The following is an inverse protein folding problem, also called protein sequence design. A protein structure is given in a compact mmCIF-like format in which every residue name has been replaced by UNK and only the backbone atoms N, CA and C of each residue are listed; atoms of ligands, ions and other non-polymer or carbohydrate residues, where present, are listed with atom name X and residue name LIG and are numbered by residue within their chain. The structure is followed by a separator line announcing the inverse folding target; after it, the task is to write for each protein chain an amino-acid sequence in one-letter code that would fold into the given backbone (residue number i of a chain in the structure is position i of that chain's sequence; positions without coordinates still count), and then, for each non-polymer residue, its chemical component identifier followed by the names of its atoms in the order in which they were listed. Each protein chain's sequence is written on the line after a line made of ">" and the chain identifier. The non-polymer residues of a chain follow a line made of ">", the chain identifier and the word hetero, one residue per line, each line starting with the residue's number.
data_IF_542243709016
#
_entry.id   IF_542243709016
#
_cell.length_a   1.000
_cell.length_b   1.000
_cell.length_c   1.000
_cell.angle_alpha   90.00
_cell.angle_beta   90.00
_cell.angle_gamma   90.00
#
_symmetry.space_group_name_H-M   'P 1'
#
loop_
_entity.id
_entity.type
_entity.pdbx_description
1 polymer ?
#
# COMPACT_ATOMS: atom_id res chain seq x y z
N UNK A 1 0.71 19.49 37.59
CA UNK A 1 -1.15 19.55 37.90
C UNK A 1 -1.05 18.33 36.24
N UNK A 2 -0.30 16.63 36.42
CA UNK A 2 -0.87 15.90 35.50
C UNK A 2 -2.49 15.51 34.84
N UNK A 3 -3.01 15.39 33.85
CA UNK A 3 -4.13 14.51 33.97
C UNK A 3 -4.29 13.51 34.24
N UNK A 4 -5.23 12.41 34.48
CA UNK A 4 -5.12 11.17 35.30
C UNK A 4 -4.97 10.14 33.81
N UNK A 5 -4.98 8.97 33.56
CA UNK A 5 -4.55 8.30 32.84
C UNK A 5 -5.80 7.27 32.99
N UNK A 6 -6.81 7.25 31.67
CA UNK A 6 -8.40 7.02 31.51
C UNK A 6 -7.83 5.28 31.39
N UNK A 7 -8.26 4.43 32.53
CA UNK A 7 -8.15 2.95 32.24
C UNK A 7 -8.84 2.31 31.74
N UNK A 8 -9.03 1.68 30.37
CA UNK A 8 -10.11 1.13 29.82
C UNK A 8 -10.39 -0.26 30.19
N UNK A 9 -11.91 -0.55 30.76
CA UNK A 9 -12.09 -1.95 31.35
C UNK A 9 -12.15 -2.92 30.19
N UNK A 10 -11.79 -4.14 31.04
CA UNK A 10 -11.37 -5.60 31.03
C UNK A 10 -12.65 -6.47 29.81
N UNK A 11 -13.74 -5.65 29.68
CA UNK A 11 -14.99 -6.19 29.31
C UNK A 11 -14.71 -6.03 27.66
N UNK A 12 -13.72 -4.94 26.86
CA UNK A 12 -13.86 -4.98 25.36
C UNK A 12 -12.34 -5.71 25.21
N UNK A 13 -12.01 -6.92 25.40
CA UNK A 13 -10.86 -7.76 24.92
C UNK A 13 -11.61 -9.15 24.36
N UNK A 14 -12.84 -8.91 24.09
CA UNK A 14 -13.54 -10.21 23.69
C UNK A 14 -14.20 -9.90 22.51
N UNK A 15 -14.64 -8.67 21.72
CA UNK A 15 -15.09 -8.36 20.55
C UNK A 15 -14.13 -8.34 19.52
N UNK A 16 -12.48 -8.78 19.76
CA UNK A 16 -11.17 -8.61 18.40
C UNK A 16 -11.45 -9.99 17.19
N UNK A 17 -12.13 -10.20 17.86
CA UNK A 17 -11.96 -12.11 17.22
C UNK A 17 -13.10 -12.42 15.90
N UNK A 18 -14.28 -11.35 15.95
CA UNK A 18 -14.86 -11.70 14.68
C UNK A 18 -15.45 -10.48 14.14
N UNK A 19 -14.47 -9.85 13.38
CA UNK A 19 -14.44 -9.00 12.31
C UNK A 19 -15.14 -10.00 10.94
N UNK A 20 -16.12 -9.57 10.57
CA UNK A 20 -16.45 -10.09 8.95
C UNK A 20 -15.64 -9.85 7.66
N UNK A 21 -14.48 -10.47 7.23
CA UNK A 21 -14.47 -10.20 5.75
C UNK A 21 -15.61 -9.44 4.75
N UNK A 22 -15.57 -8.37 4.34
CA UNK A 22 -16.96 -8.00 3.61
C UNK A 22 -16.45 -8.17 2.53
N UNK A 23 -16.42 -9.13 1.91
CA UNK A 23 -16.52 -9.06 0.12
C UNK A 23 -18.26 -8.91 -0.29
N UNK A 24 -18.43 -8.75 -1.59
CA UNK A 24 -19.94 -8.05 -1.55
C UNK A 24 -20.75 -9.22 -1.48
N UNK A 25 -21.79 -8.76 -0.66
CA UNK A 25 -22.86 -9.43 -0.84
C UNK A 25 -23.66 -9.85 -2.34
N UNK A 26 -24.43 -10.71 -2.60
CA UNK A 26 -25.28 -11.58 -3.52
C UNK A 26 -26.55 -11.31 -3.51
N UNK A 27 -27.44 -10.93 -4.03
CA UNK A 27 -29.26 -9.89 -3.97
C UNK A 27 -29.76 -11.65 -3.72
N UNK A 28 -30.29 -11.95 -2.72
CA UNK A 28 -31.66 -12.60 -2.42
C UNK A 28 -32.80 -12.90 -3.11
N UNK A 29 -33.35 -13.53 -4.21
CA UNK A 29 -34.66 -13.44 -4.95
C UNK A 29 -35.18 -14.37 -4.00
N UNK A 30 -36.98 -14.41 -3.38
CA UNK A 30 -37.48 -15.32 -2.83
C UNK A 30 -37.95 -16.76 -3.87
N UNK A 31 -38.60 -17.86 -2.62
CA UNK A 31 -38.97 -19.11 -2.67
C UNK A 31 -40.97 -19.04 -3.81
N UNK A 32 -40.72 -19.78 -4.49
CA UNK A 32 -42.05 -20.27 -4.89
C UNK A 32 -42.13 -21.72 -5.43
N UNK A 33 -43.04 -22.46 -5.00
CA UNK A 33 -43.42 -23.90 -4.33
C UNK A 33 -44.11 -24.86 -5.13
N UNK A 34 -43.63 -26.02 -5.24
CA UNK A 34 -44.34 -26.81 -5.38
C UNK A 34 -44.64 -27.73 -7.01
N UNK A 35 -44.00 -29.03 -7.66
CA UNK A 35 -45.29 -30.13 -7.91
C UNK A 35 -45.48 -30.02 -9.25
N UNK A 36 -44.75 -31.21 -10.13
CA UNK A 36 -45.46 -32.46 -10.98
C UNK A 36 -45.37 -32.26 -12.33
N UNK A 37 -45.15 -33.55 -13.17
CA UNK A 37 -45.53 -34.66 -14.04
C UNK A 37 -45.34 -33.96 -15.70
N UNK A 38 -44.62 -34.56 -16.38
CA UNK A 38 -45.22 -35.36 -17.26
C UNK A 38 -45.39 -34.07 -19.43
N UNK A 39 -44.62 -34.52 -19.40
CA UNK A 39 -44.75 -35.27 -21.15
C UNK A 39 -44.91 -34.06 -22.27
N UNK A 40 -43.78 -34.58 -22.87
CA UNK A 40 -43.86 -34.81 -24.74
C UNK A 40 -44.51 -33.66 -25.61
N UNK A 41 -42.95 -33.94 -26.39
CA UNK A 41 -43.78 -32.75 -28.09
C UNK A 41 -42.65 -31.41 -28.36
N UNK A 42 -41.57 -31.63 -28.77
CA UNK A 42 -41.22 -30.77 -30.16
C UNK A 42 -42.08 -29.45 -30.57
N UNK A 43 -41.47 -28.44 -30.30
CA UNK A 43 -42.14 -27.07 -31.17
C UNK A 43 -40.69 -26.38 -31.72
N UNK A 44 -40.03 -26.58 -32.68
CA UNK A 44 -38.88 -25.39 -33.69
C UNK A 44 -39.55 -24.25 -33.43
N UNK A 45 -38.92 -22.85 -32.69
CA UNK A 45 -38.99 -21.71 -33.41
C UNK A 45 -37.79 -20.98 -32.60
N UNK A 46 -37.45 -20.29 -33.35
CA UNK A 46 -35.62 -19.99 -33.57
C UNK A 46 -35.97 -18.33 -32.55
N UNK A 47 -35.48 -17.86 -31.65
CA UNK A 47 -35.25 -16.69 -31.33
C UNK A 47 -33.65 -16.08 -30.64
N UNK A 48 -32.81 -15.43 -31.77
CA UNK A 48 -31.66 -15.26 -31.31
C UNK A 48 -31.43 -14.57 -29.87
N UNK A 49 -30.53 -15.19 -28.66
CA UNK A 49 -29.92 -14.66 -27.54
C UNK A 49 -28.78 -14.51 -27.94
N UNK A 50 -27.79 -13.63 -28.50
CA UNK A 50 -26.49 -13.48 -27.65
C UNK A 50 -26.21 -13.58 -26.42
N UNK A 51 -25.64 -15.14 -26.70
CA UNK A 51 -24.53 -15.34 -25.03
C UNK A 51 -23.20 -14.44 -25.53
N UNK A 52 -23.52 -12.87 -24.62
CA UNK A 52 -22.17 -12.43 -24.32
C UNK A 52 -21.75 -12.97 -22.86
N UNK A 53 -20.91 -14.04 -23.32
CA UNK A 53 -19.43 -14.73 -22.46
C UNK A 53 -19.18 -13.57 -21.60
N UNK A 54 -19.26 -13.79 -20.18
CA UNK A 54 -18.23 -13.13 -19.79
C UNK A 54 -17.01 -13.91 -19.66
N UNK A 55 -16.26 -13.37 -20.66
CA UNK A 55 -14.43 -13.36 -20.43
C UNK A 55 -14.32 -12.42 -19.53
N UNK A 56 -13.58 -13.32 -18.07
CA UNK A 56 -13.00 -12.88 -17.19
C UNK A 56 -11.57 -12.63 -18.13
N UNK A 57 -10.98 -11.12 -18.40
CA UNK A 57 -10.16 -11.21 -19.14
C UNK A 57 -8.92 -11.56 -17.78
N UNK A 58 -8.09 -12.77 -18.38
CA UNK A 58 -6.73 -13.42 -17.76
C UNK A 58 -5.46 -12.24 -17.31
N UNK A 59 -5.67 -10.85 -17.96
CA UNK A 59 -4.52 -9.93 -17.62
C UNK A 59 -4.93 -8.91 -16.53
N UNK A 60 -5.72 -9.33 -15.73
CA UNK A 60 -5.94 -8.56 -14.30
C UNK A 60 -5.12 -9.02 -12.97
N UNK A 61 -4.16 -10.35 -13.53
CA UNK A 61 -3.29 -11.20 -12.78
C UNK A 61 -1.89 -11.05 -12.55
N UNK A 62 -1.04 -10.44 -13.70
CA UNK A 62 -0.20 -10.57 -13.87
C UNK A 62 0.72 -9.81 -12.94
N UNK A 63 1.41 -10.54 -12.07
CA UNK A 63 2.25 -9.78 -11.09
C UNK A 63 3.25 -8.91 -11.62
N UNK A 64 3.34 -7.77 -11.24
CA UNK A 64 4.47 -6.98 -11.48
C UNK A 64 6.05 -7.93 -11.96
N UNK A 65 6.93 -7.15 -13.10
CA UNK A 65 8.11 -8.18 -13.71
C UNK A 65 8.61 -7.84 -12.24
N UNK A 66 8.87 -9.19 -11.51
CA UNK A 66 9.67 -9.27 -10.47
C UNK A 66 11.78 -8.61 -10.59
N UNK A 67 11.77 -7.75 -10.02
CA UNK A 67 13.31 -7.15 -10.29
C UNK A 67 14.02 -7.92 -10.22
N UNK A 68 14.90 -8.02 -11.19
CA UNK A 68 16.00 -9.14 -11.67
C UNK A 68 16.73 -9.22 -9.92
N UNK A 69 17.15 -10.33 -9.64
CA UNK A 69 18.17 -10.48 -8.20
C UNK A 69 19.46 -9.63 -8.55
N UNK A 70 19.94 -9.01 -7.47
CA UNK A 70 20.75 -7.84 -7.08
C UNK A 70 22.28 -8.50 -6.90
N UNK A 71 23.38 -8.20 -7.47
CA UNK A 71 24.23 -8.60 -6.52
C UNK A 71 24.81 -7.56 -5.40
N UNK A 72 24.54 -7.10 -4.12
CA UNK A 72 25.32 -6.29 -3.29
C UNK A 72 26.71 -6.64 -2.56
N UNK A 73 27.52 -5.75 -2.04
CA UNK A 73 28.78 -6.26 -1.35
C UNK A 73 28.63 -5.50 -0.15
N UNK A 74 28.62 -6.76 0.61
CA UNK A 74 28.80 -6.43 2.12
C UNK A 74 30.35 -6.54 2.55
N UNK A 75 31.03 -5.51 2.65
CA UNK A 75 32.59 -5.30 2.51
C UNK A 75 33.33 -6.28 1.48
N UNK A 76 33.85 -7.13 2.05
CA UNK A 76 34.19 -8.26 0.60
C UNK A 76 33.12 -9.69 0.68
N UNK A 77 32.21 -10.13 0.99
CA UNK A 77 31.73 -10.63 1.05
C UNK A 77 29.97 -10.43 -0.37
N UNK A 78 30.30 -11.09 -0.92
CA UNK A 78 28.82 -10.64 -2.45
C UNK A 78 27.89 -11.72 -1.57
N UNK A 79 26.79 -11.03 -1.78
CA UNK A 79 25.02 -11.16 -1.35
C UNK A 79 24.59 -11.04 -2.41
N UNK A 80 23.60 -11.98 -3.44
CA UNK A 80 22.93 -11.89 -4.04
C UNK A 80 21.52 -11.85 -3.40
N UNK A 81 20.10 -10.73 -3.95
CA UNK A 81 19.09 -10.13 -3.01
C UNK A 81 18.19 -10.32 -4.29
N UNK A 82 17.46 -10.71 -3.97
CA UNK A 82 15.57 -10.61 -3.80
C UNK A 82 15.22 -8.94 -3.89
N UNK A 83 14.90 -8.33 -4.79
CA UNK A 83 14.51 -6.91 -4.24
C UNK A 83 12.90 -7.15 -4.68
N UNK A 84 12.19 -6.26 -3.67
CA UNK A 84 11.24 -6.52 -3.42
C UNK A 84 10.56 -4.78 -3.27
N UNK A 85 9.90 -4.42 -3.91
CA UNK A 85 9.72 -2.71 -4.20
C UNK A 85 8.15 -2.89 -3.99
N UNK A 86 7.49 -3.48 -3.78
CA UNK A 86 6.02 -4.05 -3.36
C UNK A 86 5.90 -4.52 -2.42
N UNK A 87 4.63 -4.32 -1.34
CA UNK A 87 4.44 -4.46 -0.39
C UNK A 87 3.69 -6.12 -0.09
N UNK A 88 3.42 -6.66 -0.96
CA UNK A 88 2.57 -7.45 -0.98
C UNK A 88 3.82 -8.41 -1.64
N UNK A 89 4.64 -7.96 -2.56
CA UNK A 89 5.81 -9.08 -2.68
C UNK A 89 6.81 -8.95 -1.51
N UNK A 90 7.19 -8.10 -0.98
CA UNK A 90 8.39 -7.75 0.15
C UNK A 90 7.83 -8.88 1.64
N UNK A 91 6.73 -9.67 1.95
CA UNK A 91 6.90 -10.40 2.58
C UNK A 91 6.12 -12.10 2.26
N UNK A 92 5.63 -11.86 1.30
CA UNK A 92 5.68 -13.57 0.42
C UNK A 92 6.21 -13.82 0.27
N UNK A 93 7.43 -13.59 -0.35
CA UNK A 93 8.69 -14.30 -0.34
C UNK A 93 9.69 -14.82 0.67
N UNK A 94 9.52 -14.01 1.49
CA UNK A 94 10.29 -14.38 3.22
C UNK A 94 9.11 -15.95 3.25
N UNK A 95 8.08 -15.25 3.42
CA UNK A 95 7.09 -16.33 4.37
C UNK A 95 7.26 -17.90 3.75
N UNK A 96 7.44 -17.70 2.15
CA UNK A 96 6.86 -18.78 1.60
C UNK A 96 9.11 -19.48 1.55
N UNK A 97 9.92 -18.93 2.05
CA UNK A 97 11.32 -19.83 1.91
C UNK A 97 11.65 -20.79 2.82
N UNK A 98 11.75 -21.90 3.41
CA UNK A 98 12.38 -22.73 4.73
C UNK A 98 13.09 -22.40 4.73
N UNK A 99 14.42 -22.13 3.79
CA UNK A 99 16.00 -21.89 3.91
C UNK A 99 16.09 -20.17 3.30
N UNK A 100 17.47 -19.77 3.66
CA UNK A 100 18.23 -18.72 3.04
C UNK A 100 19.65 -19.27 2.69
N UNK A 101 19.87 -19.46 2.07
CA UNK A 101 21.46 -19.74 1.64
C UNK A 101 22.36 -18.28 2.15
N UNK A 102 23.70 -18.59 2.30
CA UNK A 102 24.27 -17.58 3.64
C UNK A 102 24.83 -16.41 2.33
N UNK A 103 24.94 -16.88 1.37
CA UNK A 103 25.32 -15.88 -0.19
C UNK A 103 24.06 -15.55 -0.60
N UNK A 104 22.98 -15.50 -0.14
CA UNK A 104 21.84 -14.88 -0.88
C UNK A 104 21.01 -14.42 0.80
N UNK A 105 19.88 -12.97 0.24
CA UNK A 105 19.21 -12.05 0.97
C UNK A 105 18.10 -11.43 0.26
N UNK A 106 17.09 -10.65 0.56
CA UNK A 106 16.50 -9.82 0.23
C UNK A 106 16.56 -8.57 0.78
N UNK A 107 16.22 -7.92 -0.39
CA UNK A 107 16.47 -5.71 -0.78
C UNK A 107 14.44 -5.83 -0.68
N UNK A 108 13.91 -5.63 0.44
CA UNK A 108 13.19 -4.53 0.80
C UNK A 108 13.53 -2.80 0.14
N UNK A 109 12.65 -2.64 -0.36
CA UNK A 109 12.26 -0.77 -1.34
C UNK A 109 11.45 -0.42 -0.75
N UNK A 110 11.61 0.47 0.07
CA UNK A 110 10.67 1.73 1.03
C UNK A 110 10.58 3.11 0.17
N UNK A 111 9.32 3.29 -0.15
CA UNK A 111 9.24 4.64 -0.57
C UNK A 111 8.81 5.37 0.42
N UNK A 112 9.21 5.98 1.14
CA UNK A 112 9.08 6.39 2.61
C UNK A 112 10.13 7.45 3.16
N UNK A 113 10.11 9.23 3.26
CA UNK A 113 11.13 9.76 3.86
C UNK A 113 11.10 9.96 5.05
N UNK A 114 10.15 9.05 6.17
CA UNK A 114 10.01 8.69 7.68
C UNK A 114 10.80 7.69 7.93
N UNK A 115 10.08 6.60 8.59
CA UNK A 115 10.04 5.38 8.78
C UNK A 115 9.44 4.34 8.47
N UNK A 116 9.45 3.03 8.24
CA UNK A 116 8.60 2.02 7.52
C UNK A 116 8.14 0.60 9.36
N UNK A 117 7.33 0.14 9.45
CA UNK A 117 6.93 -0.96 9.71
C UNK A 117 7.19 -2.20 8.61
N UNK A 118 7.87 -3.32 9.74
CA UNK A 118 8.40 -4.59 8.87
C UNK A 118 7.56 -5.37 9.76
N UNK A 119 6.75 -5.94 9.24
CA UNK A 119 6.24 -7.22 9.75
C UNK A 119 6.66 -8.98 9.91
N UNK A 120 7.03 -8.95 10.74
CA UNK A 120 7.47 -10.08 10.98
C UNK A 120 7.14 -11.50 11.72
N UNK A 121 5.89 -11.99 11.54
CA UNK A 121 4.80 -12.60 11.90
C UNK A 121 4.76 -13.54 10.76
N UNK A 122 4.86 -14.41 11.02
CA UNK A 122 5.29 -16.23 10.61
C UNK A 122 6.36 -16.42 9.60
N UNK A 123 7.50 -15.80 10.11
CA UNK A 123 8.36 -15.68 9.46
C UNK A 123 9.34 -17.01 10.13
N UNK A 124 9.73 -17.94 10.04
CA UNK A 124 10.36 -19.05 9.67
C UNK A 124 11.64 -19.44 10.25
N UNK A 125 12.72 -18.39 8.99
CA UNK A 125 13.73 -18.10 8.76
C UNK A 125 14.38 -17.25 10.08
N UNK A 126 15.41 -17.57 10.72
CA UNK A 126 16.49 -16.70 11.52
C UNK A 126 17.21 -15.97 10.24
N UNK A 127 16.89 -14.29 10.73
CA UNK A 127 17.42 -13.58 9.86
C UNK A 127 18.71 -12.63 10.70
N UNK A 128 19.20 -12.08 9.60
CA UNK A 128 20.14 -11.04 10.37
C UNK A 128 19.43 -9.52 9.38
N UNK A 129 19.11 -8.60 10.02
CA UNK A 129 17.53 -7.53 9.36
C UNK A 129 19.24 -6.02 9.66
N UNK A 130 19.58 -6.24 8.46
CA UNK A 130 20.22 -4.41 8.19
C UNK A 130 19.45 -3.61 7.52
N UNK A 131 19.24 -2.39 8.13
CA UNK A 131 18.77 -0.77 7.55
C UNK A 131 19.54 -0.21 6.79
N UNK A 132 19.45 0.24 5.81
CA UNK A 132 20.07 1.55 5.32
C UNK A 132 19.17 2.86 5.09
N UNK A 133 20.26 4.29 5.14
CA UNK A 133 19.73 4.90 4.40
C UNK A 133 19.11 5.06 2.80
N UNK A 134 19.01 6.32 2.25
CA UNK A 134 19.23 6.02 0.62
C UNK A 134 20.39 6.23 -0.12
N UNK A 135 21.58 6.37 0.71
CA UNK A 135 22.42 6.36 0.03
C UNK A 135 23.00 4.82 0.52
N UNK A 136 22.66 4.07 1.21
CA UNK A 136 22.82 2.50 1.48
C UNK A 136 23.95 2.54 3.24
N UNK A 137 23.95 3.88 3.48
CA UNK A 137 24.64 3.75 4.75
C UNK A 137 24.10 2.82 6.03
N UNK A 138 24.63 2.09 6.46
CA UNK A 138 23.89 1.17 7.30
C UNK A 138 23.78 1.82 9.11
N UNK A 139 22.04 2.17 9.32
CA UNK A 139 21.57 2.95 10.64
C UNK A 139 21.38 1.52 11.58
N UNK A 140 21.24 0.53 10.74
CA UNK A 140 20.68 -0.08 12.15
C UNK A 140 21.09 -1.73 11.62
N UNK A 141 21.62 -2.30 12.36
CA UNK A 141 21.75 -4.10 11.83
C UNK A 141 22.13 -5.02 13.31
N UNK A 142 21.09 -5.72 13.33
CA UNK A 142 20.90 -6.91 14.38
C UNK A 142 20.79 -8.16 13.81
N UNK A 143 20.75 -9.47 15.00
CA UNK A 143 20.12 -10.25 14.73
C UNK A 143 19.02 -10.87 14.70
N UNK A 144 18.01 -11.06 13.84
CA UNK A 144 16.50 -11.13 14.55
C UNK A 144 16.47 -12.64 14.92
N UNK A 145 16.36 -12.85 16.34
CA UNK A 145 15.92 -13.76 17.15
C UNK A 145 14.95 -14.03 17.17
N UNK A 146 14.76 -15.62 17.41
CA UNK A 146 13.24 -15.73 17.69
C UNK A 146 12.36 -15.19 18.57
N UNK A 147 12.75 -14.72 19.77
CA UNK A 147 12.45 -13.31 20.32
C UNK A 147 12.10 -12.13 19.63
N UNK A 148 11.26 -11.27 18.81
CA UNK A 148 11.10 -9.95 19.08
C UNK A 148 9.99 -9.87 17.81
N UNK A 149 8.31 -9.17 18.79
CA UNK A 149 7.57 -8.26 18.02
C UNK A 149 7.20 -8.90 17.36
N UNK A 150 5.67 -8.92 16.73
CA UNK A 150 4.85 -9.47 15.37
C UNK A 150 5.30 -8.10 14.57
N UNK A 151 5.57 -7.36 14.63
CA UNK A 151 6.43 -5.77 13.63
C UNK A 151 7.86 -5.05 14.89
N UNK A 152 8.61 -4.45 13.55
CA UNK A 152 9.86 -4.17 14.09
C UNK A 152 9.94 -2.81 13.07
N UNK A 153 9.96 -1.54 13.88
CA UNK A 153 9.87 -0.36 13.45
C UNK A 153 11.51 0.25 12.49
N UNK A 154 12.16 1.10 11.49
CA UNK A 154 12.73 1.54 11.29
C UNK A 154 13.56 2.52 11.54
N UNK A 155 14.52 3.35 11.86
CA UNK A 155 15.17 4.13 11.99
C UNK A 155 14.13 5.30 11.33
N UNK A 156 14.44 6.57 11.66
CA UNK A 156 14.05 7.59 10.48
C UNK A 156 15.17 7.91 9.30
N UNK A 157 14.75 8.13 8.25
CA UNK A 157 15.25 8.44 6.93
C UNK A 157 16.04 6.37 6.71
N UNK A 158 15.39 5.21 7.72
CA UNK A 158 15.82 4.06 6.62
C UNK A 158 15.33 4.16 5.12
N UNK A 159 15.67 3.47 4.14
CA UNK A 159 15.05 3.19 2.72
C UNK A 159 14.42 1.50 2.43
N UNK A 160 15.78 0.55 3.23
CA UNK A 160 16.10 -0.31 2.61
C UNK A 160 16.01 -1.18 3.57
N UNK A 161 15.46 -2.34 3.59
CA UNK A 161 15.95 -3.22 5.13
C UNK A 161 16.23 -5.05 3.88
N UNK A 162 17.78 -4.66 4.44
CA UNK A 162 18.52 -6.02 3.82
C UNK A 162 18.35 -7.08 4.35
N UNK A 163 17.92 -8.14 4.37
CA UNK A 163 17.85 -9.35 5.40
C UNK A 163 18.41 -10.67 4.60
N UNK A 164 19.30 -11.12 5.28
CA UNK A 164 19.98 -12.47 5.72
C UNK A 164 20.51 -13.43 6.11
N UNK A 165 21.08 -14.18 6.14
CA UNK A 165 20.60 -15.48 7.08
C UNK A 165 21.47 -15.07 8.18
N UNK A 166 21.01 -15.85 9.66
CA UNK A 166 21.38 -15.19 10.70
C UNK A 166 23.15 -15.49 10.87
N UNK A 167 23.61 -14.38 11.53
CA UNK A 167 25.48 -14.57 11.47
C UNK A 167 25.63 -14.12 10.00
N UNK A 168 25.36 -14.12 9.45
CA UNK A 168 26.03 -13.15 7.48
C UNK A 168 26.63 -11.57 8.07
N UNK A 169 26.03 -11.23 8.57
CA UNK A 169 26.04 -9.52 8.74
C UNK A 169 27.41 -9.71 9.82
N UNK A 170 27.03 -10.37 11.01
CA UNK A 170 28.65 -10.07 11.39
C UNK A 170 29.73 -11.39 11.00
N UNK A 171 29.66 -12.26 10.00
CA UNK A 171 30.54 -12.35 8.68
C UNK A 171 31.45 -11.96 8.81
N UNK A 172 30.89 -11.18 7.57
CA UNK A 172 30.80 -9.77 7.06
C UNK A 172 31.73 -8.95 7.71
N UNK A 173 31.25 -8.57 9.24
CA UNK A 173 32.21 -7.23 9.26
C UNK A 173 31.60 -6.26 9.37
N UNK A 174 30.18 -6.41 8.63
CA UNK A 174 29.15 -5.45 8.37
C UNK A 174 28.30 -4.71 10.28
N UNK A 175 28.83 -2.99 10.39
CA UNK A 175 28.40 -2.17 11.33
C UNK A 175 27.78 -0.89 10.89
N UNK A 176 27.13 0.01 12.12
CA UNK A 176 26.69 1.37 11.98
C UNK A 176 27.28 2.26 11.37
N UNK A 177 27.41 2.46 10.28
CA UNK A 177 27.73 3.76 9.45
C UNK A 177 28.57 3.14 8.53
N UNK A 178 29.05 2.11 8.66
CA UNK A 178 29.42 1.27 7.11
C UNK A 178 28.17 1.89 5.78
N UNK A 179 29.00 1.53 4.81
CA UNK A 179 27.94 2.05 3.44
C UNK A 179 28.21 0.60 2.44
N UNK A 180 26.63 0.22 2.16
CA UNK A 180 26.72 -0.79 1.27
C UNK A 180 25.98 -0.18 -0.24
N UNK A 181 26.83 -0.20 -1.23
CA UNK A 181 26.23 0.32 -2.60
C UNK A 181 25.06 0.05 -3.21
N UNK A 182 24.41 0.74 -3.01
CA UNK A 182 23.07 0.37 -3.93
C UNK A 182 22.72 0.82 -5.53
N UNK A 183 22.38 -0.02 -6.30
CA UNK A 183 22.84 -0.20 -7.65
C UNK A 183 22.01 1.03 -8.13
N UNK A 184 22.20 1.87 -9.14
CA UNK A 184 21.09 2.71 -9.30
C UNK A 184 19.60 2.48 -9.61
N UNK A 185 19.55 1.28 -10.78
CA UNK A 185 18.40 0.90 -11.04
C UNK A 185 17.57 0.56 -9.24
N UNK A 186 17.80 0.31 -8.28
CA UNK A 186 17.04 -0.29 -7.16
C UNK A 186 16.81 0.85 -6.72
N UNK A 187 18.24 1.85 -6.43
CA UNK A 187 17.69 3.18 -5.83
C UNK A 187 16.27 4.04 -6.49
N UNK A 188 16.28 4.36 -7.86
CA UNK A 188 15.46 4.67 -8.23
C UNK A 188 13.86 4.01 -7.92
N UNK A 189 13.86 2.81 -7.43
CA UNK A 189 12.41 2.18 -6.78
C UNK A 189 12.44 3.11 -5.32
N UNK A 190 13.31 3.46 -4.76
CA UNK A 190 12.91 3.67 -3.32
C UNK A 190 12.19 5.71 -3.46
N UNK A 191 12.29 6.01 -4.89
CA UNK A 191 11.43 7.41 -4.75
C UNK A 191 10.35 7.02 -5.35
N UNK A 192 9.49 7.73 -4.55
CA UNK A 192 7.68 7.81 -4.91
C UNK A 192 7.83 8.51 -6.46
N UNK A 193 6.93 8.30 -7.43
CA UNK A 193 6.58 9.00 -8.36
C UNK A 193 5.94 10.06 -8.36
N UNK A 194 6.25 11.12 -7.95
CA UNK A 194 5.93 12.93 -8.39
C UNK A 194 5.52 13.35 -9.25
N UNK A 195 4.29 13.62 -9.68
CA UNK A 195 3.84 14.56 -10.62
C UNK A 195 2.96 15.87 -10.03
N UNK A 196 3.08 16.96 -10.73
CA UNK A 196 2.44 18.06 -10.62
C UNK A 196 1.25 18.34 -10.93
N UNK A 197 0.17 18.74 -10.37
CA UNK A 197 -1.29 18.85 -10.46
C UNK A 197 -1.64 20.13 -9.88
N UNK A 198 -2.28 20.67 -10.86
CA UNK A 198 -2.99 22.64 -10.42
C UNK A 198 -4.05 22.10 -9.70
N UNK A 199 -3.88 22.50 -8.12
CA UNK A 199 -5.45 22.91 -7.88
C UNK A 199 -5.59 24.64 -7.14
N UNK A 200 -7.25 24.52 -7.85
CA UNK A 200 -7.05 26.46 -7.57
C UNK A 200 -5.84 27.12 -8.04
N UNK A 201 -5.22 27.87 -7.58
CA UNK A 201 -4.38 28.82 -8.23
C UNK A 201 -2.91 28.12 -7.98
N UNK A 202 -2.44 26.88 -7.07
CA UNK A 202 -1.15 26.45 -7.05
C UNK A 202 -0.82 25.33 -7.86
N UNK A 203 0.24 24.60 -7.59
CA UNK A 203 0.67 23.45 -8.38
C UNK A 203 1.25 22.90 -6.92
N UNK A 204 0.48 21.93 -6.93
CA UNK A 204 0.93 20.79 -5.83
C UNK A 204 1.58 19.42 -6.29
N UNK A 205 2.83 18.90 -6.02
CA UNK A 205 3.37 17.92 -6.20
C UNK A 205 3.05 16.17 -5.48
N UNK A 206 2.04 15.86 -6.47
CA UNK A 206 1.47 14.75 -6.10
C UNK A 206 1.92 13.03 -6.17
N UNK A 207 2.50 12.58 -4.99
CA UNK A 207 2.64 11.16 -4.93
C UNK A 207 1.26 10.19 -5.71
N UNK A 208 2.00 9.24 -6.23
CA UNK A 208 0.73 8.54 -7.62
C UNK A 208 0.53 7.35 -6.43
N UNK A 209 -0.73 6.95 -6.16
CA UNK A 209 -1.21 5.94 -5.60
C UNK A 209 -1.98 4.92 -6.48
N UNK A 210 -1.57 4.61 -7.16
CA UNK A 210 -1.76 3.33 -8.99
C UNK A 210 -2.42 1.91 -8.20
N UNK A 211 -1.16 1.15 -7.17
CA UNK A 211 -0.79 0.18 -6.83
C UNK A 211 -2.21 -0.31 -5.76
N UNK A 212 -2.44 -1.37 -5.32
CA UNK A 212 -3.27 -1.86 -4.61
C UNK A 212 -2.18 -1.44 -3.28
N UNK A 213 -1.12 -2.11 -3.50
CA UNK A 213 -0.03 -1.69 -2.37
C UNK A 213 0.43 -0.01 -1.66
N UNK A 214 0.25 0.55 -2.68
CA UNK A 214 0.36 2.11 -2.90
C UNK A 214 -0.94 2.49 -1.85
N UNK A 215 -1.86 2.54 -2.61
CA UNK A 215 -3.61 2.79 -1.72
C UNK A 215 -3.69 2.60 -0.41
N UNK A 216 -2.90 1.04 -0.37
CA UNK A 216 -3.02 0.84 1.13
C UNK A 216 -2.31 1.07 2.17
N UNK A 217 -0.75 1.49 1.64
CA UNK A 217 -0.21 2.59 2.61
C UNK A 217 -0.83 3.82 2.56
N UNK A 218 -0.58 4.26 1.48
CA UNK A 218 -1.61 6.17 1.51
C UNK A 218 0.08 6.73 1.99
N UNK A 219 -0.53 8.02 3.15
CA UNK A 219 0.79 7.93 3.77
C UNK A 219 1.08 8.27 5.55
N UNK A 220 0.49 6.45 5.34
CA UNK A 220 0.84 5.81 6.78
C UNK A 220 2.52 6.16 7.44
N UNK A 221 2.47 6.28 8.41
CA UNK A 221 3.78 6.54 9.27
C UNK A 221 4.89 7.57 8.95
N UNK A 222 3.82 9.10 8.10
CA UNK A 222 4.93 10.23 7.96
C UNK A 222 4.40 10.89 8.90
N UNK A 223 5.40 11.46 9.77
CA UNK A 223 5.93 12.73 10.43
C UNK A 223 4.65 13.94 10.30
N UNK A 224 5.51 14.19 8.45
CA UNK A 224 5.09 15.77 8.56
C UNK A 224 4.54 15.63 6.19
N UNK A 225 4.06 16.43 6.18
CA UNK A 225 3.50 16.56 4.41
C UNK A 225 4.32 17.97 4.20
N UNK A 226 4.99 18.18 2.98
CA UNK A 226 5.16 19.81 2.82
C UNK A 226 3.69 20.19 2.29
N UNK A 227 3.42 21.61 2.61
CA UNK A 227 2.57 22.48 2.39
C UNK A 227 2.04 22.24 0.91
N UNK A 228 3.24 21.79 0.11
CA UNK A 228 3.11 21.74 -1.87
C UNK A 228 3.02 20.62 -2.34
N UNK A 229 2.93 19.80 -1.08
CA UNK A 229 3.14 18.21 -1.55
C UNK A 229 1.31 17.13 -1.36
N UNK A 230 1.04 16.04 -1.75
CA UNK A 230 -0.06 15.79 -1.66
C UNK A 230 0.06 14.38 -2.07
N UNK A 231 -0.82 13.50 -2.20
CA UNK A 231 -0.75 11.99 -2.88
C UNK A 231 -2.23 11.94 -3.51
N UNK A 232 -2.25 11.39 -4.61
CA UNK A 232 -3.82 11.05 -5.50
C UNK A 232 -3.48 9.64 -5.45
N UNK A 233 -4.46 8.59 -5.27
CA UNK A 233 -5.27 7.26 -5.13
C UNK A 233 -6.04 7.56 -6.45
N UNK A 234 -5.59 6.52 -7.37
CA UNK A 234 -6.22 6.02 -8.72
C UNK A 234 -6.88 4.69 -8.61
N UNK A 235 -7.99 4.65 -8.71
CA UNK A 235 -8.81 3.69 -9.12
C UNK A 235 -9.26 3.00 -10.59
N UNK A 236 -9.54 2.13 -11.15
CA UNK A 236 -9.59 1.01 -12.29
C UNK A 236 -10.83 1.53 -12.76
N UNK A 237 -11.93 1.63 -11.59
CA UNK A 237 -13.04 2.08 -12.21
C UNK A 237 -13.48 3.04 -11.14
N UNK A 238 -14.90 3.57 -11.26
CA UNK A 238 -15.30 4.63 -10.17
C UNK A 238 -16.81 3.77 -9.06
N UNK A 239 -16.31 3.89 -8.43
CA UNK A 239 -17.28 3.05 -6.80
C UNK A 239 -16.84 3.95 -5.40
N UNK A 240 -17.72 3.66 -4.98
CA UNK A 240 -17.98 4.39 -3.84
C UNK A 240 -16.58 3.98 -3.07
N UNK A 241 -15.51 5.19 -2.76
CA UNK A 241 -14.60 5.03 -1.83
C UNK A 241 -14.55 5.36 -0.43
N UNK A 242 -13.58 4.66 0.28
CA UNK A 242 -13.95 5.18 1.91
C UNK A 242 -12.34 5.10 2.23
N UNK A 243 -11.96 5.83 2.96
CA UNK A 243 -10.64 5.91 3.24
C UNK A 243 -10.61 5.62 5.09
N UNK A 244 -9.28 5.48 5.86
CA UNK A 244 -8.82 6.06 7.04
C UNK A 244 -7.58 6.30 7.36
N UNK A 245 -7.38 6.28 8.74
CA UNK A 245 -6.16 7.39 9.24
C UNK A 245 -5.18 5.82 9.90
N UNK A 246 -5.75 4.72 9.94
CA UNK A 246 -4.60 4.13 10.56
C UNK A 246 -3.19 4.04 10.28
N UNK A 247 -2.44 4.30 11.50
CA UNK A 247 -1.04 4.72 11.30
C UNK A 247 -0.78 5.76 10.38
N UNK A 248 -1.45 6.86 10.39
CA UNK A 248 -1.32 8.00 9.65
C UNK A 248 -1.44 9.32 10.64
N UNK A 249 -0.42 9.83 10.90
CA UNK A 249 0.04 11.27 12.24
C UNK A 249 -0.63 12.10 11.63
N UNK A 250 -0.51 12.54 10.49
CA UNK A 250 -0.49 14.06 9.92
C UNK A 250 -2.09 13.93 9.93
N UNK A 251 -2.79 15.03 10.11
CA UNK A 251 -4.37 15.47 9.74
C UNK A 251 -4.67 15.92 8.40
N UNK A 252 -5.50 15.31 7.56
CA UNK A 252 -5.58 15.42 6.36
C UNK A 252 -7.04 15.76 5.96
N UNK A 253 -7.04 16.40 4.86
CA UNK A 253 -8.49 16.70 3.82
C UNK A 253 -8.38 15.39 3.05
N UNK A 254 -9.05 14.90 2.60
CA UNK A 254 -9.46 14.29 1.36
C UNK A 254 -10.62 14.37 0.37
N UNK A 255 -10.32 14.93 -0.71
CA UNK A 255 -11.41 15.06 -1.79
C UNK A 255 -11.15 14.30 -2.71
N UNK A 256 -13.10 13.34 -2.68
CA UNK A 256 -12.92 13.01 -3.94
C UNK A 256 -13.64 13.13 -5.26
N UNK A 257 -12.86 12.32 -6.26
CA UNK A 257 -13.34 13.26 -7.30
C UNK A 257 -14.24 11.82 -8.02
N UNK A 258 -14.69 12.38 -9.32
CA UNK A 258 -15.77 11.29 -9.95
C UNK A 258 -14.24 11.36 -11.35
N UNK A 259 -14.95 10.14 -12.57
CA UNK A 259 -13.85 10.18 -13.33
C UNK A 259 -13.25 11.31 -14.10
N UNK A 260 -14.17 12.63 -14.34
CA UNK A 260 -14.23 13.78 -15.21
C UNK A 260 -13.13 14.17 -14.37
N UNK A 261 -13.22 14.13 -13.37
CA UNK A 261 -11.93 15.53 -12.18
C UNK A 261 -12.73 16.00 -11.32
N UNK A 262 -14.35 15.66 -11.35
CA UNK A 262 -15.12 16.46 -10.71
C UNK A 262 -14.53 16.10 -9.12
N UNK A 263 -14.60 17.18 -8.35
CA UNK A 263 -14.99 17.08 -6.81
C UNK A 263 -16.59 16.93 -6.10
N UNK A 264 -16.54 15.27 -5.88
CA UNK A 264 -17.68 15.05 -5.46
C UNK A 264 -17.73 15.29 -3.64
N UNK A 265 -16.83 15.20 -3.30
CA UNK A 265 -17.07 15.53 -2.03
C UNK A 265 -15.61 15.92 -1.46
N UNK A 266 -15.80 16.81 -0.22
CA UNK A 266 -14.19 16.93 0.01
C UNK A 266 -14.58 17.23 1.76
N UNK A 267 -13.51 16.26 3.18
CA UNK A 267 -14.03 15.89 4.14
C UNK A 267 -12.45 16.17 4.68
N UNK A 268 -12.70 15.97 5.99
CA UNK A 268 -11.36 16.09 6.86
C UNK A 268 -11.18 14.79 8.14
N UNK A 269 -10.10 14.30 7.60
CA UNK A 269 -9.69 12.80 8.85
C UNK A 269 -8.67 13.15 9.91
N UNK A 270 -9.38 12.87 11.06
CA UNK A 270 -8.06 12.83 12.68
C UNK A 270 -7.00 11.56 12.36
N UNK A 271 -5.95 12.51 12.78
CA UNK A 271 -4.95 11.23 12.92
C UNK A 271 -5.41 9.74 13.71
N UNK A 272 -5.31 8.86 12.96
CA UNK A 272 -5.48 7.42 13.61
C UNK A 272 -6.75 7.05 13.89
N UNK A 273 -7.24 7.68 13.28
CA UNK A 273 -8.92 7.20 12.99
C UNK A 273 -9.00 6.24 11.98
N UNK A 274 -9.57 4.97 12.50
CA UNK A 274 -9.79 3.68 11.74
C UNK A 274 -11.21 3.90 11.65
N UNK A 275 -12.23 4.65 11.62
CA UNK A 275 -13.62 4.75 11.23
C UNK A 275 -13.45 5.31 9.60
N UNK A 276 -14.16 4.37 8.83
CA UNK A 276 -14.53 4.76 7.40
C UNK A 276 -15.01 6.01 7.41
N UNK A 277 -14.60 7.00 6.52
CA UNK A 277 -14.52 8.23 5.66
C UNK A 277 -15.35 8.15 4.16
N UNK A 278 -16.17 7.89 4.08
CA UNK A 278 -17.00 7.63 2.54
C UNK A 278 -17.01 8.54 1.89
N UNK A 279 -16.72 8.38 0.31
CA UNK A 279 -17.16 9.28 -0.75
C UNK A 279 -18.97 9.76 -0.50
N UNK A 280 -19.23 11.05 -1.03
CA UNK A 280 -20.49 11.30 -0.97
C UNK A 280 -20.99 11.23 -2.52
N UNK A 281 -20.78 9.59 -2.90
CA UNK A 281 -20.86 9.49 -4.53
C UNK A 281 -19.93 8.46 -4.90
N UNK A 282 -20.04 8.02 -6.40
CA UNK A 282 -19.00 7.57 -7.07
C UNK A 282 -17.87 8.55 -7.34
N UNK A 283 -16.61 7.78 -6.91
CA UNK A 283 -15.10 8.48 -6.94
C UNK A 283 -14.71 7.18 -7.53
N UNK A 284 -13.56 7.80 -9.07
CA UNK A 284 -12.54 7.36 -9.77
C UNK A 284 -11.12 7.59 -8.70
N UNK A 285 -11.04 8.79 -7.93
CA UNK A 285 -9.77 9.33 -7.23
C UNK A 285 -9.90 9.95 -6.00
N UNK A 286 -8.90 9.99 -5.29
CA UNK A 286 -8.89 10.72 -3.97
C UNK A 286 -7.36 11.61 -3.63
N UNK A 287 -7.85 12.85 -3.74
CA UNK A 287 -6.20 13.41 -3.45
C UNK A 287 -6.40 13.27 -1.88
N UNK A 288 -5.91 12.98 -1.39
CA UNK A 288 -4.93 13.40 0.21
C UNK A 288 -4.03 14.95 0.50
N UNK A 289 -4.17 15.72 1.38
CA UNK A 289 -3.16 17.43 1.54
C UNK A 289 -3.42 17.26 3.06
N UNK A 290 -2.73 18.32 3.40
CA UNK A 290 -2.84 18.48 4.60
C UNK A 290 -4.19 19.20 4.97
N UNK A 291 -4.38 19.05 6.03
CA UNK A 291 -5.74 19.54 7.09
C UNK A 291 -5.63 20.95 6.61
N UNK A 292 -7.00 21.37 6.17
CA UNK A 292 -6.96 22.70 5.47
C UNK A 292 -5.94 23.11 4.36
N UNK A 293 -5.77 22.64 3.60
CA UNK A 293 -5.19 22.53 2.14
C UNK A 293 -6.58 22.35 1.39
N UNK A 294 -7.30 22.62 0.95
CA UNK A 294 -8.63 21.96 0.32
C UNK A 294 -9.58 23.61 0.33
N UNK A 295 -9.46 24.21 1.80
CA UNK A 295 -10.24 25.46 1.99
C UNK A 295 -9.28 26.53 1.85
N UNK A 296 -7.64 26.78 1.71
CA UNK A 296 -6.76 27.27 0.98
C UNK A 296 -6.67 27.19 -0.28
N UNK A 297 -6.57 26.48 -0.42
CA UNK A 297 -6.57 25.97 -2.18
C UNK A 297 -8.02 26.88 -2.74
N UNK A 298 -9.15 26.95 -2.10
CA UNK A 298 -10.24 27.73 -2.87
C UNK A 298 -11.24 26.16 -2.92
N UNK A 299 -10.96 24.93 -2.89
CA UNK A 299 -11.69 23.78 -3.74
C UNK A 299 -13.23 23.64 -3.33
N UNK A 300 -13.92 23.54 -3.90
CA UNK A 300 -15.42 22.80 -3.51
C UNK A 300 -16.03 21.54 -4.07
N UNK A 301 -17.07 21.61 -3.56
CA UNK A 301 -17.97 19.96 -4.12
C UNK A 301 -18.16 21.22 -5.22
N UNK A 302 -17.84 20.36 -6.39
CA UNK A 302 -18.70 20.99 -8.25
C UNK A 302 -17.56 21.36 -8.50
N UNK A 303 -16.50 21.59 -8.41
CA UNK A 303 -15.61 22.36 -9.40
C UNK A 303 -14.25 20.60 -9.79
N UNK A 304 -13.75 21.24 -10.58
CA UNK A 304 -12.76 20.41 -11.54
C UNK A 304 -11.26 20.58 -11.63
N UNK A 305 -10.79 19.59 -11.14
CA UNK A 305 -9.59 19.42 -11.27
C UNK A 305 -8.87 18.85 -12.75
N UNK A 306 -8.33 19.28 -13.09
CA UNK A 306 -7.28 19.03 -14.58
C UNK A 306 -6.08 17.80 -13.89
N UNK A 307 -6.91 16.70 -14.12
CA UNK A 307 -5.63 15.72 -13.50
C UNK A 307 -4.57 15.34 -14.94
N UNK A 308 -3.46 15.30 -15.17
CA UNK A 308 -3.09 14.84 -15.81
C UNK A 308 -2.78 13.59 -16.35
N UNK A 309 -2.52 13.26 -17.77
CA UNK A 309 -2.90 12.05 -18.51
C UNK A 309 -2.17 10.69 -17.91
N UNK A 310 -1.22 10.93 -17.17
CA UNK A 310 -0.41 10.40 -16.56
C UNK A 310 -1.13 9.96 -15.13
N UNK A 311 -1.84 10.44 -14.91
CA UNK A 311 -2.94 10.36 -13.28
C UNK A 311 -4.12 9.35 -14.02
N UNK A 312 -4.48 9.79 -15.28
CA UNK A 312 -5.60 8.88 -15.63
C UNK A 312 -5.41 7.61 -15.90
N UNK A 313 -4.07 7.20 -16.60
CA UNK A 313 -3.84 6.02 -17.58
C UNK A 313 -2.29 5.94 -16.89
N UNK A 314 -2.43 5.27 -15.02
CA UNK A 314 -1.24 4.98 -14.91
C UNK A 314 -0.24 3.64 -15.15
N UNK A 315 -0.78 3.09 -15.83
CA UNK A 315 -0.14 1.93 -16.33
C UNK A 315 1.01 2.43 -17.47
N UNK A 316 1.40 3.60 -17.69
CA UNK A 316 2.66 4.76 -18.00
C UNK A 316 3.97 4.85 -16.62
N UNK A 317 3.24 4.59 -15.69
CA UNK A 317 4.05 4.82 -14.20
C UNK A 317 4.61 3.67 -13.59
N UNK A 318 3.52 2.40 -13.79
CA UNK A 318 4.35 1.39 -13.75
C UNK A 318 5.37 0.42 -13.64
#
# INVERSE_FOLDING_TARGET
>A
MHPPHATIPASRLRQMNDLPTVISKPFASASFTRRAALGVVCVVMTLALGLVGCKSDPAANVPPAATPPVTLQLKQTPITVDVASDERTRLLHLRLKKDLPENTGMLLVFQSDDYFKVPTDNLYLKLDVILLDPMGKVLFVRPMSEALAREFESPVGARYALMVATGVAAKAGIDIGDTVAIPPAVAALSEPVRLPIKLGSETIRMEIAATDALRQRGLMYRTSLPQDAGMVFVFQREQELAFWMKDTRIPLDIVYLERSGRIVSIKHMAPYDINATPSEGFARYAIELNLGAAARLGLKRGDFIDLPEAVRNPKDLE
#
